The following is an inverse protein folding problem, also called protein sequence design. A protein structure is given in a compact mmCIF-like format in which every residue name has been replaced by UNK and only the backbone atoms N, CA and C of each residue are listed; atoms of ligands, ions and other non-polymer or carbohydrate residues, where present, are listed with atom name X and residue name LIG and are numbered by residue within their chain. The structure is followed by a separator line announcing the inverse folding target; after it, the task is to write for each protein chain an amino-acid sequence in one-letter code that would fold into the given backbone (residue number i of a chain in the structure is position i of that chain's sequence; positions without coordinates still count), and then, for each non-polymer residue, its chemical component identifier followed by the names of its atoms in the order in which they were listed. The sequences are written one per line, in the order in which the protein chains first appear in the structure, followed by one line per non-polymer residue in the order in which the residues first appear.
data_IF_733723377546
#
_entry.id   IF_733723377546
#
_cell.length_a   1.000
_cell.length_b   1.000
_cell.length_c   1.000
_cell.angle_alpha   90.00
_cell.angle_beta   90.00
_cell.angle_gamma   90.00
#
_symmetry.space_group_name_H-M   'P 1'
#
loop_
_entity.id
_entity.type
_entity.pdbx_description
1 polymer ?
#
# COMPACT_ATOMS: atom_id res chain seq x y z
N UNK A 1 -5.68 -16.55 -16.89
CA UNK A 1 -6.43 -17.92 -16.33
C UNK A 1 -7.03 -18.49 -17.43
N UNK A 2 -6.74 -20.10 -17.96
CA UNK A 2 -7.45 -20.49 -19.10
C UNK A 2 -8.90 -21.67 -18.86
N UNK A 3 -9.91 -21.63 -19.22
CA UNK A 3 -10.70 -22.68 -19.71
C UNK A 3 -11.26 -22.92 -20.97
N UNK A 4 -12.06 -24.07 -20.96
CA UNK A 4 -12.33 -24.93 -22.41
C UNK A 4 -13.48 -25.85 -21.59
N UNK A 5 -14.41 -25.82 -23.34
CA UNK A 5 -15.50 -26.66 -22.56
C UNK A 5 -15.29 -27.52 -23.86
N UNK A 6 -15.74 -29.03 -24.00
CA UNK A 6 -15.83 -29.99 -25.06
C UNK A 6 -17.03 -29.78 -26.05
N UNK A 7 -17.96 -29.75 -25.43
CA UNK A 7 -19.04 -28.96 -26.60
C UNK A 7 -19.33 -27.62 -26.41
N UNK A 8 -18.93 -26.52 -25.76
CA UNK A 8 -19.40 -25.22 -25.95
C UNK A 8 -17.99 -24.34 -26.15
N UNK A 9 -18.46 -23.60 -27.29
CA UNK A 9 -17.42 -22.66 -27.51
C UNK A 9 -16.86 -21.69 -26.41
N UNK A 10 -15.60 -21.16 -25.84
CA UNK A 10 -14.94 -20.91 -24.64
C UNK A 10 -16.09 -19.49 -24.99
N UNK A 11 -16.20 -18.42 -25.76
CA UNK A 11 -17.51 -17.33 -25.85
C UNK A 11 -18.60 -17.35 -25.27
N UNK A 12 -19.21 -18.75 -25.41
CA UNK A 12 -20.33 -19.11 -24.98
C UNK A 12 -21.05 -19.78 -23.43
N UNK A 13 -19.17 -19.61 -22.91
CA UNK A 13 -19.18 -20.43 -21.57
C UNK A 13 -19.36 -18.43 -20.51
N UNK A 14 -19.83 -18.83 -19.30
CA UNK A 14 -20.10 -17.51 -18.42
C UNK A 14 -19.05 -17.87 -17.36
N UNK A 15 -18.42 -16.73 -16.93
CA UNK A 15 -17.64 -16.65 -15.27
C UNK A 15 -17.69 -16.15 -14.61
N UNK A 16 -17.77 -16.64 -13.50
CA UNK A 16 -18.29 -15.76 -12.55
C UNK A 16 -16.96 -15.51 -11.21
N UNK A 17 -16.67 -14.35 -11.00
CA UNK A 17 -16.00 -14.14 -9.59
C UNK A 17 -16.31 -13.86 -8.56
N UNK A 18 -15.92 -14.56 -7.58
CA UNK A 18 -16.17 -14.09 -6.34
C UNK A 18 -15.14 -14.19 -5.28
N UNK A 19 -15.38 -13.42 -4.98
CA UNK A 19 -14.42 -13.08 -3.36
C UNK A 19 -14.74 -13.10 -2.02
N UNK A 20 -14.42 -14.00 -1.17
CA UNK A 20 -14.88 -14.22 0.17
C UNK A 20 -13.55 -13.66 0.84
N UNK A 21 -14.37 -13.30 2.32
CA UNK A 21 -13.85 -12.64 3.22
C UNK A 21 -12.99 -14.13 3.77
N UNK A 22 -12.23 -13.89 5.34
CA UNK A 22 -11.60 -15.18 6.08
C UNK A 22 -12.71 -15.46 6.88
N UNK A 23 -14.25 -15.27 6.51
CA UNK A 23 -15.49 -15.85 7.59
C UNK A 23 -15.97 -16.48 6.64
N UNK A 24 -15.88 -16.37 5.16
CA UNK A 24 -16.30 -17.49 4.00
C UNK A 24 -17.40 -16.41 3.53
N UNK A 25 -17.89 -15.33 3.74
CA UNK A 25 -18.78 -14.10 3.90
C UNK A 25 -18.33 -13.04 2.63
N UNK A 26 -19.05 -13.30 1.11
CA UNK A 26 -18.97 -12.63 -0.05
C UNK A 26 -18.68 -11.47 0.24
N UNK A 27 -17.49 -10.48 -0.10
CA UNK A 27 -17.57 -9.28 0.13
C UNK A 27 -17.03 -8.43 -1.79
N UNK A 28 -17.24 -9.85 -2.77
CA UNK A 28 -16.93 -9.13 -4.09
C UNK A 28 -17.19 -9.64 -5.07
N UNK A 29 -17.78 -9.59 -6.40
CA UNK A 29 -18.58 -10.33 -7.24
C UNK A 29 -18.06 -9.54 -8.91
N UNK A 30 -16.48 -10.24 -9.30
CA UNK A 30 -16.30 -9.66 -10.55
C UNK A 30 -17.21 -10.12 -11.55
N UNK A 31 -16.85 -9.20 -12.97
CA UNK A 31 -17.76 -9.68 -14.31
C UNK A 31 -17.25 -10.65 -15.15
N UNK A 32 -18.48 -10.74 -16.00
CA UNK A 32 -18.71 -12.02 -16.32
C UNK A 32 -17.36 -11.65 -17.78
N UNK A 33 -15.84 -11.54 -17.67
CA UNK A 33 -14.85 -11.77 -18.23
C UNK A 33 -13.63 -12.59 -18.02
N UNK A 34 -12.53 -12.66 -18.87
CA UNK A 34 -11.62 -13.82 -18.53
C UNK A 34 -10.51 -13.16 -17.63
N UNK A 35 -10.35 -11.98 -17.59
CA UNK A 35 -9.68 -11.15 -16.21
C UNK A 35 -10.17 -9.89 -15.38
N UNK A 36 -9.75 -10.02 -14.30
CA UNK A 36 -10.66 -9.41 -13.44
C UNK A 36 -9.65 -8.61 -12.60
N UNK A 37 -9.64 -7.38 -12.70
CA UNK A 37 -8.67 -6.25 -12.08
C UNK A 37 -9.51 -5.77 -10.39
N UNK A 38 -8.70 -6.53 -9.39
CA UNK A 38 -9.60 -6.40 -8.08
C UNK A 38 -9.09 -5.31 -7.78
N UNK A 39 -9.74 -4.04 -7.39
CA UNK A 39 -9.45 -2.91 -6.11
C UNK A 39 -10.18 -2.97 -5.11
N UNK A 40 -10.27 -1.84 -4.30
CA UNK A 40 -11.07 -1.13 -3.52
C UNK A 40 -11.15 -2.62 -2.34
N UNK A 41 -10.51 -3.39 -2.15
CA UNK A 41 -10.50 -4.54 -0.79
C UNK A 41 -9.87 -3.99 0.20
N UNK A 42 -10.15 -3.85 1.28
CA UNK A 42 -9.50 -3.73 2.82
C UNK A 42 -8.85 -4.69 3.04
N UNK A 43 -7.53 -4.46 3.91
CA UNK A 43 -6.90 -5.14 4.36
C UNK A 43 -7.27 -6.38 5.08
N UNK A 44 -6.37 -7.73 4.56
CA UNK A 44 -7.09 -9.00 5.39
C UNK A 44 -6.90 -10.35 3.98
N UNK A 45 -7.73 -11.10 4.41
CA UNK A 45 -7.61 -12.51 4.04
C UNK A 45 -8.67 -13.06 3.04
N UNK A 46 -8.36 -13.57 2.12
CA UNK A 46 -9.44 -13.64 1.10
C UNK A 46 -9.28 -14.92 -0.12
N UNK A 47 -10.38 -15.37 -0.10
CA UNK A 47 -10.35 -16.47 -1.19
C UNK A 47 -10.97 -15.94 -2.49
N UNK A 48 -10.43 -15.92 -3.54
CA UNK A 48 -11.06 -15.55 -4.51
C UNK A 48 -11.69 -17.05 -5.53
N UNK A 49 -12.29 -17.19 -5.90
CA UNK A 49 -13.14 -18.28 -6.36
C UNK A 49 -13.61 -17.95 -8.03
N UNK A 50 -13.20 -18.90 -9.03
CA UNK A 50 -13.19 -18.53 -10.37
C UNK A 50 -14.42 -19.77 -10.95
N UNK A 51 -15.79 -18.96 -11.05
CA UNK A 51 -16.40 -20.44 -11.21
C UNK A 51 -16.89 -19.84 -13.15
N UNK A 52 -16.27 -21.07 -13.48
CA UNK A 52 -17.34 -21.16 -15.10
C UNK A 52 -18.59 -22.13 -15.18
N UNK A 53 -19.43 -21.64 -16.04
CA UNK A 53 -20.27 -22.37 -16.09
C UNK A 53 -20.97 -22.06 -17.61
N UNK A 54 -21.44 -23.49 -17.80
CA UNK A 54 -21.30 -24.02 -19.50
C UNK A 54 -22.71 -23.21 -19.93
N UNK A 55 -23.57 -23.74 -21.38
CA UNK A 55 -24.51 -23.58 -21.55
C UNK A 55 -26.20 -24.13 -21.58
N UNK A 56 -25.38 -25.18 -20.41
CA UNK A 56 -26.12 -26.56 -20.02
C UNK A 56 -26.29 -26.43 -18.55
N UNK A 57 -25.53 -26.05 -17.86
CA UNK A 57 -25.77 -25.49 -16.69
C UNK A 57 -24.88 -25.90 -15.63
N UNK A 58 -23.85 -27.02 -16.45
CA UNK A 58 -22.70 -27.45 -15.64
C UNK A 58 -21.82 -26.18 -15.35
N UNK A 59 -21.14 -26.66 -14.20
CA UNK A 59 -19.93 -25.52 -13.50
C UNK A 59 -18.76 -26.21 -13.43
N UNK A 60 -17.53 -25.62 -13.37
CA UNK A 60 -16.35 -25.81 -12.90
C UNK A 60 -15.86 -24.79 -12.23
N UNK A 61 -14.76 -24.67 -10.78
CA UNK A 61 -14.71 -23.77 -10.46
C UNK A 61 -12.85 -23.84 -9.72
N UNK A 62 -12.29 -23.05 -9.72
CA UNK A 62 -10.66 -22.86 -8.98
C UNK A 62 -10.75 -21.86 -8.18
N UNK A 63 -10.38 -22.58 -6.63
CA UNK A 63 -9.80 -20.99 -6.25
C UNK A 63 -8.52 -20.80 -5.06
N UNK A 64 -8.44 -19.67 -5.76
CA UNK A 64 -6.98 -19.18 -4.49
C UNK A 64 -7.45 -17.90 -3.79
N UNK A 65 -6.12 -18.42 -2.39
CA UNK A 65 -6.47 -17.24 -1.69
C UNK A 65 -5.44 -16.34 -1.51
N UNK A 66 -5.53 -15.44 -1.19
CA UNK A 66 -4.59 -13.99 -0.90
C UNK A 66 -5.31 -13.11 0.00
N UNK A 67 -3.56 -12.60 0.49
CA UNK A 67 -3.73 -11.40 1.36
C UNK A 67 -3.54 -9.83 0.76
N UNK A 68 -4.26 -9.11 1.19
CA UNK A 68 -4.00 -7.35 1.15
C UNK A 68 -3.49 -7.06 2.39
N UNK A 69 -2.43 -7.06 2.69
CA UNK A 69 -1.57 -6.02 3.51
C UNK A 69 -1.80 -4.77 3.33
N UNK A 70 -1.28 -4.49 5.47
CA UNK A 70 -1.45 -2.65 5.01
C UNK A 70 0.09 -1.79 4.42
N UNK A 71 0.04 -0.96 4.18
CA UNK A 71 0.99 -0.25 3.49
C UNK A 71 2.36 0.07 4.45
N UNK A 72 3.36 0.41 3.76
CA UNK A 72 4.71 -0.56 4.30
C UNK A 72 5.66 0.58 3.68
N UNK A 73 6.13 1.85 4.15
CA UNK A 73 6.08 2.99 3.20
C UNK A 73 7.85 2.78 3.24
N UNK A 74 8.54 2.64 4.08
CA UNK A 74 9.98 2.14 4.59
C UNK A 74 10.23 0.53 4.10
N UNK A 75 9.40 -0.30 3.74
CA UNK A 75 9.20 -2.00 3.90
C UNK A 75 10.13 -2.38 4.69
N UNK A 76 9.80 -2.01 6.35
CA UNK A 76 10.63 -2.47 7.71
C UNK A 76 9.39 -3.53 7.99
N UNK A 77 8.07 -3.94 7.62
CA UNK A 77 7.25 -4.53 8.32
C UNK A 77 7.53 -5.45 8.02
N UNK A 78 8.51 -6.78 8.83
CA UNK A 78 9.45 -7.84 8.30
C UNK A 78 9.33 -8.70 9.73
N UNK A 79 9.77 -10.08 9.59
CA UNK A 79 9.42 -10.60 10.45
C UNK A 79 9.99 -10.65 11.55
N UNK A 80 11.44 -10.21 11.67
CA UNK A 80 11.84 -9.43 12.81
C UNK A 80 10.90 -7.75 13.91
N UNK A 81 10.22 -7.22 13.16
CA UNK A 81 9.14 -6.39 13.51
C UNK A 81 8.24 -7.83 13.86
N UNK A 82 7.95 -6.50 15.66
CA UNK A 82 7.43 -7.49 16.61
C UNK A 82 6.15 -6.87 17.38
N UNK A 83 5.03 -6.93 17.37
CA UNK A 83 3.86 -5.84 18.01
C UNK A 83 4.03 -6.54 19.61
N UNK A 84 4.33 -5.37 20.38
CA UNK A 84 4.52 -5.80 21.72
C UNK A 84 2.94 -5.05 22.86
N UNK A 85 2.01 -6.36 23.07
CA UNK A 85 0.60 -5.65 23.48
C UNK A 85 0.78 -4.97 24.94
N UNK A 86 1.76 -4.97 25.35
CA UNK A 86 2.17 -3.83 26.71
C UNK A 86 2.20 -2.42 26.11
N UNK A 87 2.72 -2.33 25.03
CA UNK A 87 2.85 -1.29 24.67
C UNK A 87 2.31 -0.63 23.33
N UNK A 88 1.31 -1.79 22.56
CA UNK A 88 0.67 -1.63 21.29
C UNK A 88 1.33 -0.84 20.22
N UNK A 89 3.16 -1.44 20.54
CA UNK A 89 3.53 -1.21 19.30
C UNK A 89 4.11 -1.75 18.74
N UNK A 90 4.47 -1.67 17.37
CA UNK A 90 5.14 -2.53 16.24
C UNK A 90 6.89 -1.99 16.91
N UNK A 91 7.63 -3.07 16.89
CA UNK A 91 9.75 -2.78 17.03
C UNK A 91 10.20 -3.69 16.68
N UNK A 92 11.26 -3.47 16.69
CA UNK A 92 12.26 -4.02 16.06
C UNK A 92 13.80 -3.87 17.17
N UNK A 93 13.24 -5.23 18.13
CA UNK A 93 14.14 -5.25 18.85
C UNK A 93 15.42 -5.12 18.69
N UNK A 94 15.97 -5.82 18.00
CA UNK A 94 17.69 -6.40 17.15
C UNK A 94 18.03 -4.75 17.00
N UNK A 95 17.65 -4.20 16.28
CA UNK A 95 17.80 -2.81 15.59
C UNK A 95 17.87 -1.59 16.70
N UNK A 96 16.61 -1.73 17.68
CA UNK A 96 16.20 -0.50 18.55
C UNK A 96 15.15 0.25 17.89
N UNK A 97 14.76 0.27 16.42
CA UNK A 97 14.01 1.05 15.89
C UNK A 97 11.96 0.59 16.13
N UNK A 98 11.18 2.00 15.91
CA UNK A 98 9.89 1.60 15.14
C UNK A 98 9.97 0.55 14.31
N UNK A 99 8.81 -0.03 13.67
CA UNK A 99 8.89 -0.84 12.24
C UNK A 99 6.99 -1.27 12.04
N UNK A 100 7.23 -1.41 10.93
CA UNK A 100 5.09 -1.63 11.05
C UNK A 100 4.51 -1.19 10.05
N UNK A 101 2.80 -1.60 9.79
CA UNK A 101 2.68 -0.98 8.97
C UNK A 101 2.54 0.72 9.01
N UNK A 102 2.34 1.34 7.63
CA UNK A 102 2.15 2.75 7.89
C UNK A 102 1.75 3.39 9.21
N UNK A 103 0.41 2.94 9.23
CA UNK A 103 -1.01 3.06 10.63
C UNK A 103 -0.14 3.24 12.11
N UNK A 104 0.64 2.23 12.16
CA UNK A 104 0.88 1.92 13.16
C UNK A 104 2.20 1.86 13.71
N UNK A 105 3.47 2.69 12.44
CA UNK A 105 4.25 2.70 12.65
C UNK A 105 4.11 4.16 13.28
N UNK A 106 5.57 4.82 13.64
CA UNK A 106 5.77 6.08 14.15
C UNK A 106 6.67 7.18 13.00
N UNK A 107 7.54 6.37 12.40
CA UNK A 107 8.36 6.57 11.20
C UNK A 107 8.00 5.98 10.14
N UNK A 108 7.26 6.72 9.51
CA UNK A 108 7.10 5.50 7.96
C UNK A 108 8.06 5.25 6.93
N UNK A 109 8.87 6.57 6.71
CA UNK A 109 10.02 6.35 5.90
C UNK A 109 10.92 6.37 6.35
N UNK A 110 11.40 5.98 7.91
CA UNK A 110 12.42 5.64 8.51
C UNK A 110 13.66 7.04 8.45
N UNK A 111 13.40 8.45 8.02
CA UNK A 111 14.08 9.01 7.94
C UNK A 111 14.90 9.54 9.21
N UNK A 112 13.92 9.49 10.44
CA UNK A 112 14.43 9.83 11.93
C UNK A 112 13.51 10.90 12.73
N UNK A 113 12.32 11.67 11.40
CA UNK A 113 11.82 12.36 12.13
C UNK A 113 10.38 11.85 12.04
N UNK A 114 9.39 11.44 13.42
CA UNK A 114 8.06 10.94 13.48
C UNK A 114 7.48 11.52 12.87
N UNK A 115 6.46 10.83 12.03
CA UNK A 115 5.59 11.36 11.12
C UNK A 115 4.75 12.82 12.03
N UNK A 116 4.13 12.33 13.61
CA UNK A 116 3.44 13.70 14.12
C UNK A 116 4.45 14.74 14.18
N UNK A 117 5.69 14.98 13.49
CA UNK A 117 6.39 15.94 13.17
C UNK A 117 7.19 16.33 12.32
N UNK A 118 6.86 15.68 11.06
CA UNK A 118 7.06 15.54 9.89
C UNK A 118 6.14 16.23 8.92
N UNK A 119 6.23 17.27 8.07
CA UNK A 119 5.79 17.43 7.30
C UNK A 119 5.53 16.46 6.15
N UNK A 120 5.86 15.57 5.30
CA UNK A 120 6.66 14.55 4.52
C UNK A 120 6.40 13.12 5.14
N UNK A 121 5.63 12.69 6.08
CA UNK A 121 5.87 11.24 6.24
C UNK A 121 5.99 10.29 5.86
N UNK A 122 6.00 10.14 4.50
CA UNK A 122 5.82 9.33 3.47
C UNK A 122 7.18 9.07 2.41
N UNK A 123 8.21 10.18 2.82
CA UNK A 123 9.27 10.76 1.98
C UNK A 123 10.58 10.75 2.65
N UNK A 124 11.59 9.64 2.98
CA UNK A 124 12.22 9.75 3.61
C UNK A 124 13.57 11.16 3.12
N UNK A 125 13.77 11.52 1.86
CA UNK A 125 14.21 12.99 1.69
C UNK A 125 14.08 13.97 2.34
N UNK A 126 13.07 14.28 2.54
CA UNK A 126 12.06 15.75 2.96
C UNK A 126 11.32 15.92 4.15
N UNK A 127 11.82 16.53 5.08
CA UNK A 127 10.57 16.87 6.79
C UNK A 127 9.72 18.02 6.96
N UNK A 128 10.33 18.99 6.41
CA UNK A 128 10.42 20.48 6.96
C UNK A 128 9.34 20.88 5.90
N UNK A 129 8.81 21.75 6.15
CA UNK A 129 7.76 22.43 5.51
C UNK A 129 7.51 24.21 5.93
N UNK A 130 8.27 25.04 6.37
CA UNK A 130 8.37 26.08 7.22
C UNK A 130 7.40 27.17 7.12
N UNK A 131 7.24 27.52 5.82
CA UNK A 131 5.99 28.21 5.65
C UNK A 131 4.28 27.74 4.93
N UNK A 132 4.58 26.52 4.57
CA UNK A 132 3.33 25.29 4.67
C UNK A 132 2.67 25.61 3.22
N UNK A 133 3.47 26.02 2.16
CA UNK A 133 3.79 26.18 1.16
C UNK A 133 3.27 24.71 0.33
N UNK A 134 3.75 23.79 0.58
CA UNK A 134 3.92 22.32 0.14
C UNK A 134 5.09 21.86 -0.44
N UNK A 135 6.19 22.71 -0.40
CA UNK A 135 7.89 22.68 -1.06
C UNK A 135 8.29 22.49 0.34
N UNK A 136 9.74 21.60 0.24
CA UNK A 136 10.31 21.21 1.78
C UNK A 136 11.35 22.21 1.25
N UNK A 137 11.91 22.71 2.73
CA UNK A 137 13.16 23.75 2.75
C UNK A 137 14.44 22.61 2.19
N UNK A 138 14.39 21.54 2.38
CA UNK A 138 15.27 20.68 1.84
C UNK A 138 15.17 19.38 1.70
N UNK A 139 16.11 18.80 0.26
CA UNK A 139 15.76 17.92 -0.13
C UNK A 139 16.94 17.08 0.04
N UNK A 140 17.11 16.07 1.07
CA UNK A 140 18.30 14.86 1.55
C UNK A 140 18.14 13.58 1.24
N UNK A 141 17.94 13.29 0.21
CA UNK A 141 17.66 11.52 0.17
C UNK A 141 19.09 10.74 0.62
N UNK A 142 18.01 9.53 1.83
CA UNK A 142 19.36 8.65 1.92
C UNK A 142 19.63 7.88 0.50
N UNK A 143 21.04 7.07 1.25
CA UNK A 143 20.98 6.15 -0.59
C UNK A 143 19.98 4.82 -0.61
N UNK A 144 20.03 4.97 -2.09
CA UNK A 144 19.07 4.42 -2.75
C UNK A 144 17.71 4.78 -2.55
N UNK A 145 17.09 5.92 -1.74
CA UNK A 145 15.99 6.52 -1.98
C UNK A 145 16.11 7.77 -3.01
N UNK A 146 15.13 7.88 -3.55
CA UNK A 146 14.67 9.15 -4.78
C UNK A 146 13.42 9.64 -4.47
N UNK A 147 13.28 11.08 -4.40
CA UNK A 147 11.98 11.97 -4.67
C UNK A 147 11.97 12.70 -5.71
N UNK A 148 10.28 12.79 -5.59
CA UNK A 148 10.25 14.06 -7.10
C UNK A 148 9.91 15.08 -6.14
N UNK A 149 9.88 15.75 -5.04
CA UNK A 149 10.24 16.37 -4.42
C UNK A 149 11.34 17.74 -5.07
N UNK A 150 10.95 19.20 -5.07
CA UNK A 150 11.74 19.78 -5.32
C UNK A 150 12.20 20.83 -4.09
N UNK A 151 13.41 21.19 -3.41
CA UNK A 151 13.83 21.77 -2.34
C UNK A 151 12.64 23.68 -2.54
N UNK A 152 12.35 23.95 -1.82
CA UNK A 152 11.57 25.35 -2.19
C UNK A 152 12.79 26.50 -1.88
N UNK A 153 12.13 27.93 -2.37
CA UNK A 153 13.53 28.74 -2.90
C UNK A 153 13.36 30.12 -1.80
N UNK A 154 12.30 30.15 -0.93
CA UNK A 154 11.91 30.88 -0.12
C UNK A 154 10.82 30.71 1.01
N UNK A 155 11.68 30.09 1.81
CA UNK A 155 11.13 28.89 3.22
C UNK A 155 10.21 29.84 4.71
N UNK A 156 10.24 31.27 4.05
CA UNK A 156 9.10 31.51 4.99
C UNK A 156 8.53 32.77 4.41
N UNK A 157 8.31 32.54 2.93
CA UNK A 157 7.47 32.93 1.93
C UNK A 157 7.42 34.35 2.16
N UNK A 158 8.66 35.29 2.42
CA UNK A 158 8.82 37.06 2.96
C UNK A 158 8.95 37.41 1.56
N UNK A 159 8.95 36.70 0.39
CA UNK A 159 9.33 37.61 -1.18
C UNK A 159 10.85 37.38 -1.16
N UNK A 160 11.96 36.97 -0.30
CA UNK A 160 13.23 36.76 -0.65
C UNK A 160 13.30 35.95 -0.60
N UNK A 161 14.03 34.91 -2.06
CA UNK A 161 15.03 33.85 -1.59
C UNK A 161 15.68 33.74 -0.99
N UNK A 162 16.13 32.24 -0.31
CA UNK A 162 17.00 31.77 0.55
C UNK A 162 17.98 32.30 0.70
N UNK A 163 18.85 32.13 -0.93
CA UNK A 163 20.05 32.73 -1.78
C UNK A 163 20.23 33.79 -1.66
N UNK A 164 19.57 35.18 -2.00
CA UNK A 164 19.44 36.26 -1.37
C UNK A 164 19.37 36.96 -0.09
N UNK A 165 18.69 35.72 1.20
CA UNK A 165 19.36 35.97 2.42
C UNK A 165 20.25 36.26 2.93
N UNK A 166 20.84 37.76 4.05
CA UNK A 166 21.87 37.49 4.62
C UNK A 166 21.54 36.36 5.64
N UNK A 167 22.93 35.32 5.87
CA UNK A 167 23.35 34.59 7.09
C UNK A 167 23.01 35.13 8.26
#
# INVERSE_FOLDING_TARGET
MSYSDDLDATQDLVVEWIITDATGSEVMRGPNEPEYNITDLPYGFYVLEAKVTDALGATSSDTVDFEITQLDTDGDWTNSCTYTQQTDVWFNAEIGYPCGPDQEDTDDDNDGVPDARDDYPMDACAFLDTDGDGQPDDVNCPDGMTTWLFADQDDDNDGIPDVMEGT
#
